data_IF_636436068381
#
_entry.id   IF_636436068381
#
_cell.length_a   1.000
_cell.length_b   1.000
_cell.length_c   1.000
_cell.angle_alpha   90.00
_cell.angle_beta   90.00
_cell.angle_gamma   90.00
#
_symmetry.space_group_name_H-M   'P 1'
#
loop_
_entity.id
_entity.type
_entity.pdbx_description
1 polymer ?
#
# COMPACT_ATOMS: atom_id res chain seq x y z
N UNK A 1 -14.03 44.24 32.56
CA UNK A 1 -14.03 43.33 32.19
C UNK A 1 -13.29 41.84 32.91
N UNK A 2 -14.76 41.24 33.27
CA UNK A 2 -13.90 40.32 34.72
C UNK A 2 -15.04 38.93 34.21
N UNK A 3 -15.81 38.74 33.15
CA UNK A 3 -16.67 37.82 33.13
C UNK A 3 -16.17 36.73 32.10
N UNK A 4 -15.02 37.19 30.97
CA UNK A 4 -14.65 36.28 30.38
C UNK A 4 -13.28 35.43 31.11
N UNK A 5 -12.92 35.80 31.99
CA UNK A 5 -11.66 34.63 32.36
C UNK A 5 -12.33 33.69 33.79
N UNK A 6 -13.46 34.29 34.33
CA UNK A 6 -14.52 33.56 34.78
C UNK A 6 -14.66 32.13 34.20
N UNK A 7 -15.15 32.62 33.03
CA UNK A 7 -15.62 31.29 32.48
C UNK A 7 -14.74 29.62 31.90
N UNK A 8 -13.32 30.64 31.23
CA UNK A 8 -12.40 29.96 31.18
C UNK A 8 -11.89 28.81 31.71
N UNK A 9 -11.97 29.94 33.37
CA UNK A 9 -11.05 28.48 34.56
C UNK A 9 -12.56 27.83 35.25
N UNK A 10 -13.85 27.89 35.03
CA UNK A 10 -14.96 27.19 35.19
C UNK A 10 -14.53 25.64 34.10
N UNK A 11 -14.09 26.39 32.47
CA UNK A 11 -14.35 25.07 31.65
C UNK A 11 -13.09 24.26 32.12
N UNK A 12 -12.20 24.72 32.11
CA UNK A 12 -10.97 23.83 33.06
C UNK A 12 -11.19 23.34 33.97
N UNK A 13 -11.61 23.57 34.74
CA UNK A 13 -12.11 22.93 36.25
C UNK A 13 -12.84 21.55 35.64
N UNK A 14 -13.93 21.72 35.10
CA UNK A 14 -15.09 20.98 34.58
C UNK A 14 -13.94 19.84 34.05
N UNK A 15 -13.49 20.13 32.95
CA UNK A 15 -12.79 19.20 32.02
C UNK A 15 -11.38 18.32 32.78
N UNK A 16 -11.03 19.13 34.00
CA UNK A 16 -10.10 18.50 35.12
C UNK A 16 -10.95 17.48 35.98
N UNK A 17 -12.24 17.97 36.47
CA UNK A 17 -13.05 16.87 37.11
C UNK A 17 -13.46 16.01 36.86
N UNK A 18 -13.55 15.94 35.39
CA UNK A 18 -14.10 14.79 34.27
C UNK A 18 -13.13 13.80 33.60
N UNK A 19 -11.68 14.40 34.70
CA UNK A 19 -10.65 13.54 34.09
C UNK A 19 -9.75 13.17 35.39
N UNK A 20 -10.76 13.04 36.71
CA UNK A 20 -10.62 12.28 37.84
C UNK A 20 -11.23 10.51 37.67
N UNK A 21 -9.91 10.04 36.51
CA UNK A 21 -10.49 8.33 37.01
C UNK A 21 -10.51 8.07 38.02
N UNK A 22 -10.99 7.58 38.75
CA UNK A 22 -11.17 6.36 40.09
C UNK A 22 -9.58 5.48 39.82
N UNK A 23 -9.08 4.71 40.96
CA UNK A 23 -7.72 4.79 41.02
C UNK A 23 -7.65 2.82 40.33
N UNK A 24 -7.38 2.93 39.02
CA UNK A 24 -7.42 1.44 38.21
C UNK A 24 -7.65 0.40 39.26
N UNK A 25 -8.24 -0.38 39.41
CA UNK A 25 -8.49 -1.68 40.04
C UNK A 25 -7.71 -2.47 39.55
N UNK A 26 -7.27 -3.41 40.26
CA UNK A 26 -6.06 -4.72 39.96
C UNK A 26 -6.56 -5.10 39.23
N UNK A 27 -5.99 -5.81 38.22
CA UNK A 27 -6.32 -6.15 36.64
C UNK A 27 -5.92 -7.70 37.18
N UNK A 28 -7.08 -8.61 37.07
CA UNK A 28 -6.77 -9.74 36.86
C UNK A 28 -5.86 -11.11 36.31
N UNK A 29 -4.62 -11.62 37.06
CA UNK A 29 -4.32 -12.45 35.69
C UNK A 29 -4.59 -12.91 34.32
N UNK A 30 -3.61 -13.14 33.40
CA UNK A 30 -3.71 -13.79 32.39
C UNK A 30 -4.65 -14.94 32.48
N UNK A 31 -5.86 -15.30 31.75
CA UNK A 31 -6.72 -16.25 31.32
C UNK A 31 -5.44 -17.39 31.05
N UNK A 32 -5.59 -18.88 30.98
CA UNK A 32 -4.27 -19.66 30.32
C UNK A 32 -4.42 -19.64 28.97
N UNK A 33 -5.68 -19.36 28.24
CA UNK A 33 -5.88 -19.05 26.67
C UNK A 33 -4.92 -17.74 26.03
N UNK A 34 -4.84 -16.55 27.42
CA UNK A 34 -4.24 -15.30 26.92
C UNK A 34 -2.42 -15.89 27.12
N UNK A 35 -2.55 -16.49 28.52
CA UNK A 35 -0.66 -16.70 29.09
C UNK A 35 -0.46 -17.65 27.61
N UNK A 36 -1.41 -18.70 26.97
CA UNK A 36 -0.19 -19.06 25.66
C UNK A 36 -0.13 -18.29 24.66
N UNK A 37 -1.18 -17.55 24.67
CA UNK A 37 -0.89 -16.14 23.38
C UNK A 37 -0.26 -15.09 23.75
N UNK A 38 -0.05 -14.82 24.77
CA UNK A 38 1.52 -13.98 25.10
C UNK A 38 2.72 -14.65 24.70
N UNK A 39 2.62 -15.52 25.17
CA UNK A 39 4.01 -16.88 24.75
C UNK A 39 4.22 -16.61 23.45
N UNK A 40 3.14 -17.10 22.71
CA UNK A 40 3.59 -17.05 21.40
C UNK A 40 3.97 -15.78 20.83
N UNK A 41 3.15 -14.73 21.34
CA UNK A 41 3.28 -13.38 21.07
C UNK A 41 5.12 -13.02 21.46
N UNK A 42 5.50 -13.32 22.38
CA UNK A 42 6.13 -12.93 22.89
C UNK A 42 7.86 -13.47 22.30
N UNK A 43 7.78 -14.94 21.73
CA UNK A 43 8.75 -15.88 21.18
C UNK A 43 8.71 -14.56 19.35
N UNK A 44 7.25 -14.16 19.21
CA UNK A 44 7.23 -13.76 17.83
C UNK A 44 8.34 -12.19 17.68
N UNK A 45 7.66 -11.56 18.73
CA UNK A 45 8.59 -10.50 19.09
C UNK A 45 10.40 -10.19 19.06
N UNK A 46 10.46 -11.26 19.91
CA UNK A 46 11.93 -11.66 20.29
C UNK A 46 12.46 -11.80 18.76
N UNK A 47 11.87 -11.90 17.53
CA UNK A 47 12.19 -12.77 16.15
C UNK A 47 12.13 -11.64 15.46
N UNK A 48 11.74 -10.55 15.96
CA UNK A 48 11.60 -8.72 14.70
C UNK A 48 12.64 -8.10 14.91
N UNK A 49 13.22 -7.90 13.45
CA UNK A 49 14.53 -7.04 13.27
C UNK A 49 14.54 -5.78 14.50
N UNK A 50 15.54 -5.26 15.29
CA UNK A 50 15.87 -4.23 15.57
C UNK A 50 15.32 -2.87 14.72
N UNK A 51 15.20 -2.28 15.28
CA UNK A 51 14.45 -0.62 14.28
C UNK A 51 15.26 0.27 15.63
N UNK A 52 15.59 1.58 14.48
CA UNK A 52 16.27 2.73 15.49
C UNK A 52 15.32 3.09 16.17
N UNK A 53 15.40 3.62 17.81
CA UNK A 53 15.07 4.45 18.60
C UNK A 53 15.71 5.42 19.05
N UNK A 54 15.07 7.04 18.73
CA UNK A 54 15.66 8.21 19.19
C UNK A 54 14.90 8.88 20.49
N UNK A 55 15.58 9.46 21.33
CA UNK A 55 15.08 10.69 21.82
C UNK A 55 15.34 11.32 20.99
N UNK A 56 13.94 12.40 20.42
CA UNK A 56 13.88 13.40 19.58
C UNK A 56 14.16 15.16 20.48
N UNK A 57 14.69 15.92 20.26
CA UNK A 57 14.82 16.87 20.88
C UNK A 57 14.64 18.20 20.07
N UNK A 58 13.71 19.26 20.12
CA UNK A 58 13.56 20.06 18.71
C UNK A 58 14.45 21.80 19.61
N UNK A 59 15.69 22.02 19.32
CA UNK A 59 16.21 23.24 19.73
C UNK A 59 15.66 24.48 19.52
N UNK A 60 15.92 25.43 19.98
CA UNK A 60 15.05 27.02 20.02
C UNK A 60 15.29 27.76 18.83
N UNK A 61 16.44 27.41 17.82
CA UNK A 61 16.07 27.31 16.98
C UNK A 61 15.43 26.86 15.66
N UNK A 62 14.54 25.40 16.08
CA UNK A 62 13.69 24.95 15.03
C UNK A 62 14.41 23.70 14.70
N UNK A 63 15.76 23.56 15.41
CA UNK A 63 16.35 22.25 14.75
C UNK A 63 15.94 20.78 15.79
N UNK A 64 15.48 19.87 14.80
CA UNK A 64 15.46 18.30 15.28
C UNK A 64 16.69 17.82 15.80
N UNK A 65 16.90 17.37 17.19
CA UNK A 65 17.98 16.77 17.40
C UNK A 65 17.61 15.47 17.75
N UNK A 66 18.45 14.06 17.39
CA UNK A 66 17.77 12.85 17.70
C UNK A 66 19.29 12.52 18.34
N UNK A 67 18.82 11.84 19.35
CA UNK A 67 19.73 11.28 20.54
C UNK A 67 19.45 9.83 20.52
N UNK A 68 20.93 9.21 20.40
CA UNK A 68 20.71 8.00 20.72
C UNK A 68 20.07 7.17 21.99
N UNK A 69 19.24 5.96 22.26
CA UNK A 69 18.97 6.01 23.70
C UNK A 69 20.02 4.83 24.35
N UNK A 70 20.62 4.64 23.98
CA UNK A 70 21.94 4.11 24.52
C UNK A 70 23.37 4.78 23.59
N UNK A 71 24.57 4.31 24.80
CA UNK A 71 25.73 4.66 24.57
C UNK A 71 26.43 4.20 23.18
N UNK A 72 26.48 3.45 22.40
CA UNK A 72 26.76 3.44 21.07
C UNK A 72 25.92 3.95 20.24
N UNK A 73 26.55 5.19 19.85
CA UNK A 73 25.66 6.22 18.97
C UNK A 73 25.84 5.86 17.43
N UNK A 74 27.31 4.90 17.43
CA UNK A 74 27.12 4.58 15.81
C UNK A 74 27.02 3.49 15.83
N UNK A 75 26.46 2.43 16.28
CA UNK A 75 25.40 1.16 16.24
C UNK A 75 23.83 1.78 15.77
N UNK A 76 23.69 2.89 16.62
CA UNK A 76 22.25 2.92 16.50
C UNK A 76 22.71 4.04 14.83
N UNK A 77 23.62 4.94 14.54
CA UNK A 77 23.67 5.87 13.17
C UNK A 77 23.36 4.37 12.29
N UNK A 78 24.22 3.12 12.51
CA UNK A 78 24.32 2.01 11.12
C UNK A 78 22.19 1.45 10.79
N UNK A 79 21.89 1.65 12.34
CA UNK A 79 20.40 1.15 11.81
C UNK A 79 19.39 2.04 11.44
N UNK A 80 20.11 3.27 11.20
CA UNK A 80 19.30 4.34 10.72
C UNK A 80 19.62 4.17 9.25
N UNK A 81 20.74 4.17 9.25
CA UNK A 81 21.20 3.87 7.51
C UNK A 81 20.72 2.61 6.72
N UNK A 82 20.85 1.44 7.51
CA UNK A 82 19.98 0.46 7.27
C UNK A 82 18.25 0.44 7.03
N UNK A 83 18.03 1.34 7.93
CA UNK A 83 16.34 1.76 7.94
C UNK A 83 15.95 2.43 6.22
N UNK A 84 16.93 3.43 6.32
CA UNK A 84 16.41 4.20 5.26
C UNK A 84 17.36 3.88 3.62
N UNK A 85 17.68 2.82 3.99
CA UNK A 85 18.45 1.92 2.72
C UNK A 85 19.83 2.62 1.98
N UNK A 86 20.02 3.32 2.56
CA UNK A 86 21.11 4.82 2.04
C UNK A 86 22.32 4.36 2.83
N UNK A 87 23.67 4.60 2.71
CA UNK A 87 24.91 5.14 3.01
C UNK A 87 25.53 6.78 2.97
N UNK A 88 24.19 7.78 2.69
CA UNK A 88 24.33 8.90 2.71
C UNK A 88 23.83 9.27 3.48
N UNK A 89 24.78 9.93 4.89
CA UNK A 89 24.24 11.25 5.41
C UNK A 89 23.18 12.04 5.21
N UNK A 90 23.02 12.69 4.20
CA UNK A 90 22.53 13.88 4.12
C UNK A 90 21.46 13.15 3.53
N UNK A 91 21.15 12.12 2.81
CA UNK A 91 19.85 11.38 2.70
C UNK A 91 18.65 11.06 3.43
N UNK A 92 20.08 10.59 4.66
CA UNK A 92 19.31 9.54 6.05
C UNK A 92 18.81 10.73 6.73
N UNK A 93 19.50 12.52 7.11
CA UNK A 93 18.71 13.22 7.65
C UNK A 93 17.61 13.86 6.70
N UNK A 94 17.53 13.54 5.66
CA UNK A 94 16.46 14.07 4.48
C UNK A 94 15.02 13.35 5.17
N UNK A 95 15.66 12.13 4.95
CA UNK A 95 14.56 11.34 4.75
C UNK A 95 13.82 10.88 6.36
N UNK A 96 14.34 11.36 7.53
CA UNK A 96 14.69 11.85 8.87
C UNK A 96 13.64 12.56 9.36
N UNK A 97 14.10 13.86 9.00
CA UNK A 97 13.28 15.24 8.62
C UNK A 97 11.86 15.11 7.89
N UNK A 98 11.68 14.59 6.93
CA UNK A 98 10.47 14.42 5.88
C UNK A 98 9.45 13.73 6.97
N UNK A 99 9.79 12.41 7.51
CA UNK A 99 9.42 11.56 8.43
C UNK A 99 8.74 12.34 9.73
N UNK A 100 9.63 12.83 10.23
CA UNK A 100 9.29 13.77 11.22
C UNK A 100 8.46 14.70 10.68
N UNK A 101 8.39 15.51 9.88
CA UNK A 101 7.20 16.70 9.63
C UNK A 101 6.02 16.18 9.32
N UNK A 102 5.96 15.12 8.39
CA UNK A 102 4.62 13.86 8.24
C UNK A 102 4.15 13.84 9.95
N UNK A 103 5.08 13.26 10.51
CA UNK A 103 4.18 12.69 11.56
C UNK A 103 3.79 13.31 12.81
N UNK A 104 4.81 14.84 12.76
CA UNK A 104 4.02 15.59 13.70
C UNK A 104 2.43 16.08 13.96
N UNK A 105 2.05 15.96 14.78
CA UNK A 105 0.45 16.45 14.98
C UNK A 105 0.33 17.76 14.84
N UNK A 106 -1.05 18.05 13.80
CA UNK A 106 -1.27 19.35 12.97
C UNK A 106 -1.74 20.39 14.06
N UNK A 107 -1.03 21.51 13.53
CA UNK A 107 -1.17 22.51 14.93
C UNK A 107 -0.26 22.26 16.36
N UNK A 108 0.84 21.45 16.52
CA UNK A 108 1.59 21.20 17.64
C UNK A 108 2.89 21.77 17.38
N UNK A 109 3.33 22.44 18.11
CA UNK A 109 4.88 23.13 17.64
C UNK A 109 6.01 21.93 18.17
N UNK A 110 6.55 21.34 17.43
CA UNK A 110 7.66 20.48 17.85
C UNK A 110 6.81 19.09 17.45
N UNK A 111 7.91 17.58 17.16
CA UNK A 111 7.87 16.46 17.00
C UNK A 111 8.18 15.75 18.33
N UNK A 112 7.67 15.02 18.49
CA UNK A 112 7.64 13.76 19.57
C UNK A 112 8.73 13.02 19.24
N UNK A 113 9.34 12.44 20.23
CA UNK A 113 10.28 11.05 19.56
C UNK A 113 9.46 9.97 20.12
N UNK A 114 8.05 10.13 20.26
CA UNK A 114 7.18 8.67 19.52
C UNK A 114 6.69 8.92 18.15
N UNK A 115 6.54 10.24 17.60
CA UNK A 115 5.99 10.19 16.25
C UNK A 115 7.48 10.43 15.61
N UNK A 116 8.49 10.41 15.45
CA UNK A 116 10.05 10.34 14.48
C UNK A 116 10.04 8.75 14.65
N UNK A 117 10.22 7.94 16.19
CA UNK A 117 10.24 6.41 15.87
C UNK A 117 9.34 6.09 15.29
N UNK A 118 8.00 6.16 15.01
CA UNK A 118 6.84 5.41 14.41
C UNK A 118 6.95 5.50 13.04
N UNK A 119 7.45 7.05 12.24
CA UNK A 119 7.67 7.24 10.90
C UNK A 119 8.95 6.22 10.69
N UNK A 120 10.01 6.42 11.74
CA UNK A 120 11.27 5.20 11.39
C UNK A 120 10.72 3.91 11.32
N UNK A 121 10.01 3.49 12.09
CA UNK A 121 9.56 1.88 12.08
C UNK A 121 8.95 1.91 11.08
N UNK A 122 8.13 2.52 10.47
CA UNK A 122 7.27 2.10 8.97
C UNK A 122 8.42 2.30 8.28
N UNK A 123 9.30 2.95 7.87
CA UNK A 123 9.96 2.96 6.94
C UNK A 123 10.68 1.48 7.05
N UNK A 124 11.65 1.74 8.47
CA UNK A 124 12.17 0.63 8.33
C UNK A 124 11.72 -1.26 8.29
N UNK A 125 10.60 -1.04 7.51
CA UNK A 125 9.06 -2.08 7.80
C UNK A 125 9.29 -2.19 6.80
N UNK A 126 9.39 -0.84 5.33
CA UNK A 126 8.93 -0.96 4.27
C UNK A 126 10.70 -1.84 3.44
N UNK A 127 11.67 -1.82 4.84
CA UNK A 127 12.63 -1.93 3.77
C UNK A 127 13.44 -2.36 2.73
N UNK A 128 13.65 -0.55 2.27
CA UNK A 128 14.27 -0.04 1.39
C UNK A 128 15.63 -0.44 0.94
N UNK A 129 15.76 -1.12 -0.11
CA UNK A 129 16.78 -1.67 -0.78
C UNK A 129 17.80 -0.27 -1.18
N UNK A 130 17.19 0.74 -1.75
CA UNK A 130 17.79 1.91 -2.35
C UNK A 130 17.09 3.41 -2.06
N UNK A 131 17.88 4.22 -2.15
CA UNK A 131 17.17 5.66 -1.64
C UNK A 131 15.96 5.89 -2.19
N UNK A 132 15.71 5.15 -3.78
CA UNK A 132 14.19 5.69 -4.32
C UNK A 132 12.85 4.82 -3.67
N UNK A 133 13.27 3.51 -3.53
CA UNK A 133 12.35 2.71 -2.83
C UNK A 133 12.79 3.49 -1.18
N UNK A 134 13.19 4.45 -0.49
CA UNK A 134 13.01 4.72 0.62
C UNK A 134 12.12 6.26 0.45
N UNK A 135 12.97 6.83 -0.42
CA UNK A 135 11.68 7.75 -0.78
C UNK A 135 10.04 7.60 -0.96
N UNK A 136 9.98 6.31 -1.60
CA UNK A 136 8.71 5.50 -2.12
C UNK A 136 8.07 6.04 -0.44
N UNK A 137 8.69 4.73 0.44
CA UNK A 137 8.30 4.55 1.97
C UNK A 137 8.36 5.59 2.13
N UNK A 138 8.61 6.69 2.26
CA UNK A 138 8.69 8.22 3.32
C UNK A 138 7.35 8.72 2.73
N UNK A 139 6.98 8.22 1.00
CA UNK A 139 5.75 9.15 0.61
C UNK A 139 4.63 7.90 0.96
N UNK A 140 4.85 7.14 1.45
CA UNK A 140 3.47 5.73 1.92
C UNK A 140 3.14 6.22 2.95
N UNK A 141 4.38 6.41 4.02
CA UNK A 141 3.89 7.19 5.05
C UNK A 141 3.04 8.33 5.58
N UNK A 142 3.60 9.23 4.23
CA UNK A 142 2.56 10.43 4.41
C UNK A 142 1.02 10.46 3.88
N UNK A 143 1.34 9.59 2.66
CA UNK A 143 -0.02 8.76 2.12
C UNK A 143 -1.15 8.11 3.45
N UNK A 144 -0.55 7.26 4.11
CA UNK A 144 -1.37 6.71 5.39
C UNK A 144 -1.80 7.78 6.43
N UNK A 145 -0.56 8.31 6.72
CA UNK A 145 -0.70 9.73 7.57
C UNK A 145 -1.94 10.08 7.49
N UNK A 146 -2.15 10.75 6.11
CA UNK A 146 -3.52 11.74 5.65
C UNK A 146 -4.60 10.75 5.31
N UNK A 147 -4.34 10.07 5.48
CA UNK A 147 -5.69 9.04 4.80
C UNK A 147 -6.36 8.55 6.19
N UNK A 148 -5.54 8.44 7.49
CA UNK A 148 -5.96 8.31 8.62
C UNK A 148 -6.73 9.39 9.62
N UNK A 149 -6.07 10.85 9.27
CA UNK A 149 -6.27 11.95 9.65
C UNK A 149 -7.99 12.26 9.18
N UNK A 150 -7.73 11.90 7.67
CA UNK A 150 -8.99 12.43 6.74
C UNK A 150 -9.90 11.50 6.98
N UNK A 151 -9.87 9.83 7.65
CA UNK A 151 -10.83 9.43 7.87
C UNK A 151 -11.79 9.58 9.49
N UNK A 152 -10.73 10.04 10.39
CA UNK A 152 -10.72 10.54 11.68
C UNK A 152 -11.75 11.57 11.51
N UNK A 153 -11.25 12.50 10.62
CA UNK A 153 -12.23 14.14 10.58
C UNK A 153 -13.36 14.03 9.97
N UNK A 154 -13.53 12.90 8.67
CA UNK A 154 -14.50 12.52 7.82
C UNK A 154 -15.71 12.04 9.22
N UNK A 155 -15.32 10.76 10.12
CA UNK A 155 -16.18 10.35 11.61
C UNK A 155 -16.52 11.32 12.61
N UNK A 156 -15.86 12.12 12.50
CA UNK A 156 -16.19 13.24 13.46
C UNK A 156 -16.93 14.44 13.27
N UNK A 157 -17.35 14.60 11.92
CA UNK A 157 -17.96 16.03 11.43
C UNK A 157 -19.25 15.54 11.28
N UNK A 158 -20.09 16.79 11.83
CA UNK A 158 -21.95 16.66 11.64
C UNK A 158 -21.64 17.58 10.67
N UNK A 159 -21.29 18.65 9.64
CA UNK A 159 -21.03 19.13 8.63
C UNK A 159 -21.14 18.56 7.37
N UNK A 160 -21.82 18.14 6.73
CA UNK A 160 -22.76 17.64 5.46
C UNK A 160 -21.27 17.70 4.01
N UNK A 161 -20.90 19.39 3.91
CA UNK A 161 -19.54 19.70 3.41
C UNK A 161 -18.58 19.16 3.64
N UNK A 162 -18.27 19.40 4.48
CA UNK A 162 -16.69 19.28 5.54
C UNK A 162 -16.87 16.94 5.66
N UNK A 163 -18.19 16.54 5.41
CA UNK A 163 -17.99 15.17 5.41
C UNK A 163 -17.61 14.72 3.65
N UNK A 164 -18.15 15.14 3.14
CA UNK A 164 -18.09 14.54 1.50
C UNK A 164 -16.59 15.62 1.30
N UNK A 165 -16.28 16.05 1.45
CA UNK A 165 -14.54 16.63 1.40
C UNK A 165 -13.56 15.37 2.20
N UNK A 166 -13.77 15.28 3.03
CA UNK A 166 -12.72 14.56 4.35
C UNK A 166 -12.78 13.21 3.67
N UNK A 167 -14.02 12.34 3.28
CA UNK A 167 -14.27 11.41 2.37
C UNK A 167 -13.84 11.04 1.34
N UNK A 168 -13.68 11.75 0.84
CA UNK A 168 -12.95 11.69 -0.56
C UNK A 168 -11.92 11.90 -0.74
N UNK A 169 -11.08 12.43 0.22
CA UNK A 169 -9.58 12.59 0.28
C UNK A 169 -9.24 11.63 1.35
N UNK A 170 -9.79 10.86 2.14
CA UNK A 170 -9.54 9.97 2.97
C UNK A 170 -9.23 8.38 1.64
N UNK A 171 -10.46 8.68 0.82
CA UNK A 171 -10.74 7.62 -0.50
C UNK A 171 -9.48 7.42 -1.33
N UNK A 172 -9.44 9.00 -1.75
CA UNK A 172 -7.72 9.24 -2.72
C UNK A 172 -6.92 8.39 -2.22
N UNK A 173 -6.41 8.85 -0.38
CA UNK A 173 -5.53 8.88 -0.27
C UNK A 173 -4.80 7.23 0.25
N UNK A 174 -6.09 6.11 0.35
CA UNK A 174 -5.99 4.75 0.59
C UNK A 174 -6.07 4.28 -0.83
N UNK A 175 -6.32 4.73 -1.69
CA UNK A 175 -5.99 4.18 -3.14
C UNK A 175 -4.99 4.41 -3.94
N UNK A 176 -4.34 5.65 -3.34
CA UNK A 176 -3.18 6.20 -3.68
C UNK A 176 -2.07 5.34 -2.97
N UNK A 177 -1.86 4.97 -1.50
CA UNK A 177 -1.29 3.70 -0.66
C UNK A 177 -1.14 2.47 -1.43
N UNK A 178 -2.45 2.02 -1.78
CA UNK A 178 -2.34 0.93 -2.86
C UNK A 178 -1.31 0.28 -3.63
N UNK A 179 -1.75 1.83 -4.54
CA UNK A 179 -0.71 2.23 -5.93
C UNK A 179 0.61 1.98 -5.38
N UNK A 180 0.81 2.75 -4.26
CA UNK A 180 2.67 2.74 -3.88
C UNK A 180 2.80 1.44 -3.25
N UNK A 181 1.82 0.94 -2.85
CA UNK A 181 2.66 -1.07 -2.60
C UNK A 181 2.37 -1.46 -3.88
N UNK A 182 2.00 -1.44 -5.05
CA UNK A 182 2.09 -1.97 -6.21
C UNK A 182 3.29 -1.37 -7.33
N UNK A 183 3.54 -0.63 -6.38
CA UNK A 183 4.72 0.32 -7.38
C UNK A 183 5.56 -0.34 -6.80
N UNK A 184 5.85 -0.30 -5.26
CA UNK A 184 7.18 -1.17 -4.80
C UNK A 184 7.42 -2.44 -5.07
N UNK A 185 6.10 -3.05 -5.01
CA UNK A 185 6.17 -4.56 -5.42
C UNK A 185 6.70 -4.48 -7.00
N UNK A 186 6.45 -3.36 -7.77
CA UNK A 186 7.01 -3.63 -9.67
C UNK A 186 8.66 -3.72 -9.27
N UNK A 187 8.98 -2.32 -8.51
CA UNK A 187 10.41 -2.54 -8.65
C UNK A 187 11.13 -2.81 -7.92
N UNK A 188 10.69 -4.58 -7.17
CA UNK A 188 11.35 -5.07 -6.49
C UNK A 188 11.37 -6.45 -7.46
N UNK A 189 10.07 -6.50 -8.05
CA UNK A 189 10.36 -7.65 -9.07
C UNK A 189 11.41 -7.46 -10.44
N UNK A 190 11.45 -6.11 -10.71
CA UNK A 190 12.84 -5.53 -11.66
C UNK A 190 11.89 -5.53 -13.14
N UNK A 191 10.71 -5.14 -13.21
CA UNK A 191 9.97 -4.83 -14.09
C UNK A 191 9.56 -6.34 -15.16
N UNK A 192 9.75 -7.52 -14.46
CA UNK A 192 9.93 -8.96 -15.06
C UNK A 192 8.30 -8.72 -15.38
N UNK A 193 7.66 -8.70 -16.27
CA UNK A 193 6.08 -9.20 -17.02
C UNK A 193 6.70 -10.48 -17.78
N UNK A 194 6.84 -11.38 -17.08
CA UNK A 194 6.46 -12.82 -17.86
C UNK A 194 5.37 -12.61 -18.49
N UNK A 195 5.17 -12.66 -19.84
CA UNK A 195 4.55 -12.54 -21.04
C UNK A 195 4.60 -13.82 -21.90
N UNK A 196 4.12 -14.61 -20.60
CA UNK A 196 3.56 -16.01 -21.87
C UNK A 196 3.30 -16.05 -23.04
N UNK A 197 3.50 -15.92 -24.17
CA UNK A 197 2.70 -16.43 -25.69
C UNK A 197 2.36 -17.94 -25.55
N UNK A 198 1.27 -17.60 -25.53
CA UNK A 198 0.12 -18.72 -25.76
C UNK A 198 -0.49 -18.56 -26.72
N UNK A 199 0.39 -19.61 -27.98
CA UNK A 199 -0.39 -19.57 -29.13
C UNK A 199 -1.52 -20.24 -29.48
N UNK A 200 -2.93 -20.07 -29.70
CA UNK A 200 -4.09 -20.79 -30.09
C UNK A 200 -4.04 -21.08 -31.33
N UNK A 201 -4.02 -22.50 -31.95
CA UNK A 201 -4.43 -22.72 -33.15
C UNK A 201 -5.74 -22.60 -33.39
N UNK A 202 -6.63 -22.80 -34.31
CA UNK A 202 -7.40 -22.92 -34.98
C UNK A 202 -7.90 -23.91 -34.68
N UNK A 203 -9.21 -24.32 -33.85
CA UNK A 203 -9.96 -25.69 -33.20
C UNK A 203 -9.27 -26.16 -31.79
N UNK A 204 -8.04 -25.57 -31.20
CA UNK A 204 -7.39 -25.68 -29.83
C UNK A 204 -8.08 -24.85 -28.59
N UNK A 205 -9.03 -25.49 -27.81
CA UNK A 205 -9.01 -24.95 -26.32
C UNK A 205 -8.05 -24.87 -26.01
N UNK A 206 -7.55 -23.99 -25.72
CA UNK A 206 -6.43 -23.68 -24.41
C UNK A 206 -7.24 -23.40 -23.61
N UNK A 207 -7.04 -24.18 -22.66
CA UNK A 207 -7.11 -24.52 -21.12
C UNK A 207 -6.15 -23.89 -19.99
N UNK A 208 -5.82 -22.53 -19.65
CA UNK A 208 -5.00 -21.94 -19.05
C UNK A 208 -5.07 -22.64 -17.59
N UNK A 209 -4.26 -23.15 -16.94
CA UNK A 209 -4.30 -23.81 -15.53
C UNK A 209 -3.15 -22.53 -14.84
N UNK A 210 -2.97 -21.72 -14.54
CA UNK A 210 -1.82 -21.15 -13.69
C UNK A 210 -1.28 -21.90 -12.44
N UNK A 211 -1.88 -22.76 -11.71
CA UNK A 211 -1.22 -23.59 -10.71
C UNK A 211 -1.69 -25.42 -11.09
N UNK A 212 -0.98 -26.30 -11.39
CA UNK A 212 -1.56 -27.64 -11.18
C UNK A 212 -1.24 -28.09 -9.52
N UNK A 213 -2.25 -28.06 -8.86
CA UNK A 213 -1.78 -28.75 -7.18
C UNK A 213 -2.07 -29.64 -7.37
N UNK A 214 -1.04 -30.41 -7.49
CA UNK A 214 -1.07 -32.55 -7.17
C UNK A 214 -1.22 -32.45 -5.84
N UNK A 215 -2.25 -32.13 -5.19
CA UNK A 215 -2.14 -32.76 -3.65
C UNK A 215 -2.75 -34.31 -3.69
N UNK A 216 -1.51 -35.10 -3.89
CA UNK A 216 -2.21 -37.03 -3.84
C UNK A 216 -2.98 -37.08 -2.84
N UNK A 217 -3.67 -38.31 -3.86
CA UNK A 217 -4.23 -39.60 -3.19
C UNK A 217 -3.76 -40.41 -4.35
N UNK A 218 -2.79 -41.46 -3.83
CA UNK A 218 -3.42 -42.53 -3.89
C UNK A 218 -2.86 -43.71 -5.20
N UNK A 219 -1.88 -44.28 -5.09
CA UNK A 219 -1.47 -45.93 -5.56
C UNK A 219 -1.45 -46.13 -7.22
N UNK A 220 -0.45 -46.42 -7.35
CA UNK A 220 -0.12 -47.36 -8.43
C UNK A 220 1.48 -46.90 -9.67
N UNK A 221 2.08 -47.93 -9.22
CA UNK A 221 3.66 -47.63 -9.60
C UNK A 221 3.86 -47.99 -11.12
N UNK A 222 4.45 -47.05 -11.79
CA UNK A 222 5.05 -47.30 -13.31
C UNK A 222 6.93 -46.16 -13.24
N UNK A 223 7.69 -47.30 -13.13
CA UNK A 223 9.31 -47.20 -13.17
C UNK A 223 9.23 -46.87 -14.91
N UNK A 224 9.63 -45.41 -15.03
CA UNK A 224 9.99 -45.51 -16.99
C UNK A 224 9.95 -43.93 -17.51
N UNK A 225 10.85 -43.66 -17.43
CA UNK A 225 11.48 -42.54 -18.25
C UNK A 225 10.59 -41.96 -19.40
N UNK A 226 11.44 -40.72 -19.74
CA UNK A 226 10.94 -40.15 -20.42
C UNK A 226 11.71 -39.86 -21.89
N UNK A 227 11.41 -40.39 -23.03
CA UNK A 227 11.50 -40.03 -24.49
C UNK A 227 10.98 -41.11 -25.68
N UNK A 228 9.88 -40.71 -25.97
CA UNK A 228 9.68 -41.40 -27.10
C UNK A 228 8.81 -40.38 -28.31
N UNK A 229 8.94 -40.44 -29.36
CA UNK A 229 8.60 -39.37 -30.78
C UNK A 229 7.14 -40.10 -31.07
N UNK A 230 6.27 -38.58 -31.71
CA UNK A 230 5.14 -38.69 -32.26
C UNK A 230 5.10 -39.86 -33.68
N UNK A 231 4.20 -40.99 -32.94
CA UNK A 231 3.65 -41.82 -34.64
C UNK A 231 2.20 -41.58 -34.25
N UNK A 232 2.03 -40.82 -35.89
CA UNK A 232 0.92 -40.20 -36.00
C UNK A 232 -0.62 -42.06 -36.19
N UNK A 233 -1.75 -41.30 -35.35
CA UNK A 233 -2.64 -42.13 -36.50
C UNK A 233 -4.05 -41.21 -36.86
N UNK A 234 -3.97 -41.32 -37.70
CA UNK A 234 -5.21 -40.95 -38.57
C UNK A 234 -6.48 -42.10 -38.20
N UNK A 235 -7.57 -41.95 -39.04
CA UNK A 235 -8.96 -42.10 -37.80
C UNK A 235 -9.77 -43.27 -38.03
N UNK A 236 -10.30 -44.11 -37.39
CA UNK A 236 -11.21 -45.02 -38.13
C UNK A 236 -12.56 -45.24 -36.86
N UNK A 237 -13.38 -44.38 -38.01
CA UNK A 237 -14.91 -45.13 -37.85
C UNK A 237 -15.64 -45.20 -36.38
N UNK A 238 -16.71 -44.22 -36.28
CA UNK A 238 -18.42 -44.76 -36.03
C UNK A 238 -18.57 -45.14 -35.00
N UNK A 239 -18.91 -44.70 -34.47
CA UNK A 239 -20.84 -44.65 -33.87
C UNK A 239 -22.51 -43.95 -34.71
N UNK A 240 -23.16 -44.15 -35.24
CA UNK A 240 -23.92 -43.36 -35.63
C UNK A 240 -24.87 -42.88 -35.12
N UNK A 241 -25.21 -41.60 -35.74
CA UNK A 241 -26.02 -40.38 -35.77
C UNK A 241 -27.63 -40.92 -34.59
N UNK A 242 -27.88 -39.17 -33.94
CA UNK A 242 -29.11 -39.36 -33.77
C UNK A 242 -29.39 -37.89 -34.48
N UNK A 243 -30.86 -37.72 -35.51
CA UNK A 243 -31.04 -36.67 -36.34
C UNK A 243 -31.73 -35.76 -35.70
N UNK A 244 -32.29 -34.61 -35.84
CA UNK A 244 -32.40 -33.93 -36.67
C UNK A 244 -32.36 -32.21 -36.31
N UNK A 245 -32.09 -31.06 -37.03
CA UNK A 245 -32.53 -30.39 -37.70
C UNK A 245 -32.12 -28.99 -38.80
N UNK A 246 -32.42 -29.62 -40.41
CA UNK A 246 -32.40 -28.99 -40.74
C UNK A 246 -33.10 -27.55 -41.88
N UNK A 247 -32.60 -26.37 -41.18
CA UNK A 247 -33.10 -25.51 -41.59
C UNK A 247 -32.03 -24.36 -41.56
N UNK A 248 -31.58 -24.17 -42.75
CA UNK A 248 -30.35 -22.78 -42.85
C UNK A 248 -30.84 -21.29 -42.62
N UNK A 249 -29.85 -21.12 -42.11
CA UNK A 249 -29.76 -19.59 -42.59
C UNK A 249 -27.80 -19.33 -42.50
N UNK A 250 -27.15 -19.32 -43.56
CA UNK A 250 -26.06 -19.00 -43.57
C UNK A 250 -25.98 -17.21 -42.80
N UNK A 251 -24.82 -16.89 -42.13
CA UNK A 251 -24.76 -15.62 -41.73
C UNK A 251 -23.28 -14.97 -42.90
N UNK A 252 -23.58 -13.88 -43.56
CA UNK A 252 -22.91 -13.55 -44.51
C UNK A 252 -21.28 -13.95 -43.75
N UNK A 253 -20.23 -14.04 -44.37
CA UNK A 253 -18.72 -13.59 -44.58
C UNK A 253 -18.51 -12.24 -44.72
N UNK A 254 -17.97 -11.62 -43.62
CA UNK A 254 -17.54 -10.17 -43.59
C UNK A 254 -16.52 -10.45 -44.67
N UNK A 255 -16.57 -9.43 -45.56
CA UNK A 255 -15.53 -9.34 -46.42
C UNK A 255 -13.93 -8.06 -45.89
N UNK A 256 -13.11 -8.80 -46.77
CA UNK A 256 -11.72 -8.10 -46.16
C UNK A 256 -11.71 -6.59 -47.26
N UNK A 257 -12.94 -5.63 -46.90
CA UNK A 257 -12.87 -4.60 -48.19
C UNK A 257 -13.04 -3.63 -46.62
N UNK A 258 -11.64 -3.00 -46.81
CA UNK A 258 -10.66 -1.76 -45.88
C UNK A 258 -11.90 -0.66 -46.03
N UNK A 259 -12.05 -0.59 -44.71
CA UNK A 259 -13.21 0.73 -44.30
C UNK A 259 -12.82 2.03 -45.24
N UNK A 260 -13.81 3.07 -45.36
CA UNK A 260 -13.65 4.12 -46.07
C UNK A 260 -12.69 5.13 -44.58
N UNK A 261 -11.40 6.12 -45.21
CA UNK A 261 -10.81 6.80 -44.45
C UNK A 261 -11.76 7.95 -43.32
N UNK A 262 -11.36 7.48 -42.54
CA UNK A 262 -11.85 8.55 -40.91
C UNK A 262 -11.63 9.78 -41.16
N UNK A 263 -12.29 10.70 -40.55
CA UNK A 263 -11.91 12.33 -40.89
C UNK A 263 -10.84 12.58 -39.60
N UNK A 264 -10.19 13.22 -39.88
CA UNK A 264 -8.55 13.59 -39.05
C UNK A 264 -9.55 14.56 -37.79
N UNK A 265 -9.20 13.78 -36.38
CA UNK A 265 -9.57 14.62 -35.36
C UNK A 265 -8.61 15.79 -34.97
N UNK A 266 -8.06 16.20 -35.50
CA UNK A 266 -7.12 17.41 -35.11
C UNK A 266 -7.32 18.75 -36.04
N UNK A 267 -8.05 19.49 -35.19
CA UNK A 267 -8.48 20.71 -35.78
C UNK A 267 -7.20 21.80 -35.65
N UNK A 268 -6.94 21.74 -36.78
CA UNK A 268 -5.34 23.05 -37.16
C UNK A 268 -6.67 24.14 -37.35
N UNK A 269 -7.20 24.96 -36.37
CA UNK A 269 -7.67 27.03 -37.01
C UNK A 269 -7.50 27.13 -35.56
N UNK A 270 -7.04 28.59 -35.52
CA UNK A 270 -7.25 28.99 -34.44
C UNK A 270 -8.19 30.10 -34.58
N UNK A 271 -9.41 30.31 -33.63
CA UNK A 271 -10.05 31.48 -33.27
C UNK A 271 -9.65 32.50 -32.35
N UNK A 272 -9.02 33.47 -33.25
CA UNK A 272 -8.90 34.40 -32.78
C UNK A 272 -10.15 35.68 -33.43
N UNK A 273 -11.05 36.04 -32.64
CA UNK A 273 -11.75 37.07 -33.46
C UNK A 273 -11.36 38.33 -33.02
N UNK A 274 -11.38 39.34 -33.93
CA UNK A 274 -10.93 40.45 -33.94
C UNK A 274 -11.77 41.29 -34.00
N UNK A 275 -12.11 42.22 -32.66
CA UNK A 275 -12.47 43.53 -32.17
C UNK A 275 -12.68 44.15 -33.73
N UNK A 276 -13.91 44.91 -34.30
CA UNK A 276 -13.48 46.11 -35.11
C UNK A 276 -14.47 47.04 -34.18
N UNK A 277 -14.05 48.35 -34.21
CA UNK A 277 -15.04 49.40 -33.71
C UNK A 277 -16.61 50.11 -34.64
N UNK A 278 -17.19 50.22 -33.93
CA UNK A 278 -18.17 51.88 -33.40
C UNK A 278 -18.67 52.07 -32.21
#
# INVERSE_FOLDING_TARGET
>A
MPKKMKNGIESAQAIAKRCRSKPLKEKPAPTEKKARAIAASRLAYDGMPARPSFEAKCRPDGALVLDARHNDEQGESYLLHAATGSASDAWVNHAVKDLAKVGGARGVAGVTSAEVNAGLAFLSGVEPGDEVEAALGVQMYATHQLAVEMASLCRHTNDRAALMEYGNMATKMMRTFAMQVDALAKIRRGGEQVVRHVHVYEGGQAIVVDQFNHHGAGNGKAFGQPYAPFAGHAPAFSAPMLSQDAAGNGVPVSSDQGQKTMPHARRKQPRRASRKPE
#
